data_IF_118869142095
#
_entry.id   IF_118869142095
#
_cell.length_a   1.000
_cell.length_b   1.000
_cell.length_c   1.000
_cell.angle_alpha   90.00
_cell.angle_beta   90.00
_cell.angle_gamma   90.00
#
_symmetry.space_group_name_H-M   'P 1'
#
loop_
_entity.id
_entity.type
_entity.pdbx_description
1 polymer ?
#
# COMPACT_ATOMS: atom_id res chain seq x y z
N UNK A 1 -9.05 20.49 -1.03
CA UNK A 1 -8.22 19.91 0.27
C UNK A 1 -9.14 19.36 1.49
N UNK A 2 -10.53 18.86 1.35
CA UNK A 2 -11.47 17.91 1.72
C UNK A 2 -11.61 16.47 1.86
N UNK A 3 -11.37 16.64 0.09
CA UNK A 3 -11.28 15.10 -0.60
C UNK A 3 -10.09 14.14 -0.53
N UNK A 4 -9.12 14.45 -0.70
CA UNK A 4 -7.67 14.10 -0.86
C UNK A 4 -7.63 13.01 0.48
N UNK A 5 -7.72 14.11 1.81
CA UNK A 5 -7.61 13.33 3.20
C UNK A 5 -8.44 12.39 3.58
N UNK A 6 -9.80 12.27 2.75
CA UNK A 6 -11.07 11.07 3.25
C UNK A 6 -10.39 10.32 2.86
N UNK A 7 -10.10 10.22 1.03
CA UNK A 7 -9.56 9.02 0.49
C UNK A 7 -8.63 8.39 1.18
N UNK A 8 -7.40 9.25 1.60
CA UNK A 8 -6.75 8.97 2.52
C UNK A 8 -6.59 8.05 3.53
N UNK A 9 -7.86 8.38 4.28
CA UNK A 9 -8.11 7.91 5.76
C UNK A 9 -8.96 6.52 5.29
N UNK A 10 -9.40 6.37 4.35
CA UNK A 10 -10.37 5.49 3.58
C UNK A 10 -9.13 3.95 3.47
N UNK A 11 -8.34 4.40 2.43
CA UNK A 11 -7.00 3.33 1.68
C UNK A 11 -6.80 3.39 2.69
N UNK A 12 -6.22 3.95 3.77
CA UNK A 12 -5.21 3.24 4.98
C UNK A 12 -6.20 2.25 5.64
N UNK A 13 -7.27 2.21 6.29
CA UNK A 13 -8.58 1.20 6.96
C UNK A 13 -8.79 0.65 6.00
N UNK A 14 -8.63 0.17 4.70
CA UNK A 14 -9.34 -0.48 3.90
C UNK A 14 -8.03 -1.86 3.76
N UNK A 15 -6.62 -1.31 3.12
CA UNK A 15 -5.39 -1.82 3.79
C UNK A 15 -5.42 -2.42 5.04
N UNK A 16 -5.52 -1.85 6.01
CA UNK A 16 -5.47 -2.41 6.89
C UNK A 16 -6.02 -3.69 7.54
N UNK A 17 -7.64 -3.73 6.50
CA UNK A 17 -8.29 -4.85 6.87
C UNK A 17 -7.78 -5.78 5.97
N UNK A 18 -7.48 -5.84 4.89
CA UNK A 18 -6.85 -6.37 3.89
C UNK A 18 -5.70 -7.27 4.45
N UNK A 19 -4.54 -6.25 4.66
CA UNK A 19 -3.44 -6.84 5.52
C UNK A 19 -3.63 -8.09 6.69
N UNK A 20 -4.66 -7.68 7.84
CA UNK A 20 -5.27 -8.41 8.66
C UNK A 20 -5.77 -9.97 8.26
N UNK A 21 -6.74 -9.86 7.43
CA UNK A 21 -7.31 -11.17 6.49
C UNK A 21 -6.20 -11.50 5.90
N UNK A 22 -5.03 -11.18 4.80
CA UNK A 22 -3.78 -11.98 4.48
C UNK A 22 -3.18 -12.64 6.01
N UNK A 23 -2.80 -12.17 6.70
CA UNK A 23 -1.94 -12.84 7.55
C UNK A 23 -2.62 -13.30 8.42
N UNK A 24 -3.40 -15.00 7.99
CA UNK A 24 -4.38 -15.62 8.89
C UNK A 24 -3.44 -16.16 10.36
N UNK A 25 -3.77 -14.98 11.13
CA UNK A 25 -3.51 -15.38 12.71
C UNK A 25 -3.83 -16.95 13.09
N UNK A 26 -3.08 -17.91 12.82
CA UNK A 26 -3.62 -19.60 13.15
C UNK A 26 -3.45 -19.02 14.77
N UNK A 27 -5.42 -19.46 15.33
CA UNK A 27 -5.07 -19.41 16.61
C UNK A 27 -4.60 -21.06 17.63
N UNK A 28 -3.23 -20.03 18.26
CA UNK A 28 -2.95 -21.28 18.62
C UNK A 28 -3.67 -21.45 19.79
N UNK A 29 -4.04 -22.78 19.75
CA UNK A 29 -4.77 -23.11 21.11
C UNK A 29 -4.60 -23.52 22.94
N UNK A 30 -5.02 -22.36 23.48
CA UNK A 30 -4.53 -22.02 24.78
C UNK A 30 -4.01 -22.84 25.86
N UNK A 31 -4.30 -23.70 25.83
CA UNK A 31 -3.50 -24.72 26.78
C UNK A 31 -2.27 -24.55 26.84
N UNK A 32 -1.29 -24.74 25.95
CA UNK A 32 -0.08 -24.72 25.33
C UNK A 32 1.21 -23.27 26.31
N UNK A 33 0.52 -22.64 26.75
CA UNK A 33 0.84 -21.40 26.59
C UNK A 33 2.05 -20.62 27.40
N UNK A 34 1.77 -21.70 28.89
CA UNK A 34 2.92 -21.71 29.56
C UNK A 34 4.63 -22.27 29.30
N UNK A 35 4.06 -23.21 28.72
CA UNK A 35 5.65 -24.16 28.15
C UNK A 35 6.24 -23.14 27.05
N UNK A 36 5.18 -22.96 25.92
CA UNK A 36 5.71 -22.36 24.99
C UNK A 36 6.05 -20.52 24.81
N UNK A 37 6.01 -19.76 26.10
CA UNK A 37 5.81 -18.43 26.11
C UNK A 37 6.63 -18.02 25.23
N UNK A 38 8.14 -18.69 25.02
CA UNK A 38 9.28 -17.45 24.25
C UNK A 38 8.91 -17.60 22.68
N UNK A 39 8.47 -19.33 22.33
CA UNK A 39 8.42 -19.17 21.04
C UNK A 39 7.14 -18.43 20.59
N UNK A 40 5.95 -18.41 21.52
CA UNK A 40 4.52 -17.64 21.07
C UNK A 40 4.91 -15.90 20.98
N UNK A 41 6.31 -15.42 21.97
CA UNK A 41 6.72 -13.91 22.03
C UNK A 41 7.44 -13.55 20.19
N UNK A 42 8.23 -14.70 19.93
CA UNK A 42 8.67 -14.99 18.89
C UNK A 42 8.00 -14.85 17.80
N UNK A 43 7.15 -15.87 17.70
CA UNK A 43 6.20 -15.61 16.80
C UNK A 43 5.10 -14.87 16.33
N UNK A 44 4.83 -13.77 17.84
CA UNK A 44 3.88 -12.73 17.45
C UNK A 44 5.15 -11.40 17.41
N UNK A 45 6.29 -11.27 17.48
CA UNK A 45 7.11 -10.28 16.95
C UNK A 45 7.34 -10.46 15.38
N UNK A 46 7.43 -11.83 14.87
CA UNK A 46 7.65 -11.67 13.88
C UNK A 46 6.00 -11.83 12.70
N UNK A 47 4.76 -11.89 13.14
CA UNK A 47 3.47 -11.74 12.67
C UNK A 47 3.41 -10.05 12.84
N UNK A 48 3.56 -9.89 13.93
CA UNK A 48 3.85 -8.19 13.59
C UNK A 48 4.21 -7.90 12.51
N UNK A 49 6.12 -7.86 12.51
CA UNK A 49 6.91 -7.46 11.45
C UNK A 49 6.35 -8.09 10.07
N UNK A 50 5.69 -9.15 9.62
CA UNK A 50 5.56 -9.44 8.31
C UNK A 50 3.98 -8.37 8.49
N UNK A 51 3.09 -8.32 9.03
CA UNK A 51 1.96 -7.40 8.99
C UNK A 51 2.36 -6.08 8.55
N UNK A 52 3.53 -5.31 9.42
CA UNK A 52 3.80 -3.79 8.78
C UNK A 52 4.50 -4.19 7.60
N UNK A 53 5.40 -4.91 7.25
CA UNK A 53 5.79 -4.93 5.51
C UNK A 53 5.06 -5.12 4.59
N UNK A 54 3.89 -6.17 5.03
CA UNK A 54 2.66 -6.10 4.25
C UNK A 54 1.53 -5.28 3.73
N UNK A 55 1.31 -4.09 5.05
CA UNK A 55 1.01 -3.00 5.32
C UNK A 55 1.35 -2.00 4.44
N UNK A 56 2.18 -1.69 4.51
CA UNK A 56 3.66 -0.62 3.85
C UNK A 56 3.29 -0.44 2.39
N UNK A 57 3.48 -2.33 1.96
CA UNK A 57 3.69 -2.29 0.41
C UNK A 57 2.17 -2.12 -0.26
N UNK A 58 1.31 -2.80 0.62
CA UNK A 58 -0.45 -3.30 0.16
C UNK A 58 -0.44 -1.36 -0.11
N UNK A 59 -0.29 -0.55 0.93
CA UNK A 59 -0.53 0.74 0.75
C UNK A 59 0.47 1.94 0.13
N UNK A 60 1.94 1.77 -0.11
CA UNK A 60 2.27 1.89 -0.92
C UNK A 60 2.19 2.83 -2.91
N UNK A 61 1.52 1.66 -3.14
CA UNK A 61 1.38 2.02 -4.52
C UNK A 61 0.07 2.92 -4.61
N UNK A 62 -0.81 2.60 -3.88
CA UNK A 62 -2.46 3.55 -3.69
C UNK A 62 -1.87 4.68 -3.60
N UNK A 63 -0.70 4.89 -2.39
CA UNK A 63 -0.76 5.97 -1.89
C UNK A 63 0.14 7.20 -3.10
N UNK A 64 0.68 6.56 -3.71
CA UNK A 64 1.77 7.26 -5.29
C UNK A 64 0.90 7.68 -6.02
N UNK A 65 -0.47 6.58 -6.39
CA UNK A 65 -1.02 7.33 -7.51
C UNK A 65 -1.94 8.02 -6.46
N UNK A 66 -2.91 8.22 -5.61
CA UNK A 66 -3.60 9.03 -4.98
C UNK A 66 -2.68 10.38 -5.36
N UNK A 67 -1.51 10.30 -4.98
CA UNK A 67 -0.98 11.59 -4.32
C UNK A 67 -0.40 12.18 -6.42
N UNK A 68 -0.17 11.55 -7.08
CA UNK A 68 -0.23 11.47 -8.40
C UNK A 68 -1.18 11.95 -9.01
N UNK A 69 -2.35 11.32 -8.89
CA UNK A 69 -3.69 11.80 -9.23
C UNK A 69 -4.12 13.38 -8.91
N UNK A 70 -4.06 13.57 -7.57
CA UNK A 70 -4.08 14.57 -6.67
C UNK A 70 -3.52 15.44 -7.50
N UNK A 71 -2.38 15.74 -7.36
CA UNK A 71 -1.62 16.77 -8.24
C UNK A 71 -1.98 16.73 -10.04
N UNK A 72 -1.94 16.31 -10.30
CA UNK A 72 -2.97 16.31 -12.16
C UNK A 72 -4.11 16.64 -11.99
N UNK A 73 -4.48 16.64 -11.17
CA UNK A 73 -6.10 17.33 -10.57
C UNK A 73 -5.96 18.98 -10.42
N UNK A 74 -5.00 18.84 -9.59
CA UNK A 74 -4.56 20.43 -9.52
C UNK A 74 -3.49 21.39 -10.89
N UNK A 75 -3.54 20.68 -11.89
CA UNK A 75 -3.19 21.01 -13.16
C UNK A 75 -1.67 20.82 -13.56
N UNK A 76 -1.16 20.11 -12.50
CA UNK A 76 0.47 19.25 -13.41
C UNK A 76 0.52 18.25 -14.21
N UNK A 77 0.89 18.88 -15.25
CA UNK A 77 1.04 17.39 -15.95
C UNK A 77 1.34 15.99 -15.95
N UNK A 78 0.46 15.47 -16.32
CA UNK A 78 0.79 14.20 -16.28
C UNK A 78 2.10 13.24 -16.63
N UNK A 79 2.77 14.03 -17.67
CA UNK A 79 4.04 13.34 -18.03
C UNK A 79 5.20 13.54 -16.92
N UNK A 80 4.45 14.76 -16.49
CA UNK A 80 5.87 14.81 -15.55
C UNK A 80 5.80 14.18 -14.46
N UNK A 81 4.25 13.71 -13.78
CA UNK A 81 3.88 13.06 -12.42
C UNK A 81 4.21 11.82 -12.54
N UNK A 82 4.24 11.07 -13.93
CA UNK A 82 4.57 9.50 -14.52
C UNK A 82 6.16 9.21 -14.41
N UNK A 83 6.78 9.60 -15.02
CA UNK A 83 8.16 10.13 -15.02
C UNK A 83 8.55 10.09 -12.72
N UNK A 84 7.97 11.15 -12.23
CA UNK A 84 8.21 11.21 -10.68
C UNK A 84 7.60 9.75 -9.95
N UNK A 85 6.57 9.09 -10.71
CA UNK A 85 6.45 7.59 -10.87
C UNK A 85 7.52 6.45 -10.70
N UNK A 86 7.73 6.50 -11.91
CA UNK A 86 8.84 5.82 -12.46
C UNK A 86 10.69 6.06 -11.43
N UNK A 87 11.11 7.52 -11.07
CA UNK A 87 12.14 7.69 -10.43
C UNK A 87 12.01 6.89 -9.40
N UNK A 88 10.68 6.70 -8.06
CA UNK A 88 10.41 6.31 -7.32
C UNK A 88 10.21 5.10 -7.29
N UNK A 89 9.83 4.46 -7.91
CA UNK A 89 9.98 2.76 -8.39
C UNK A 89 10.74 2.39 -8.56
N UNK A 90 12.34 2.97 -9.71
CA UNK A 90 13.04 2.64 -9.96
C UNK A 90 14.47 2.50 -8.44
N UNK A 91 14.43 3.67 -7.91
CA UNK A 91 15.02 3.87 -6.84
C UNK A 91 14.54 2.90 -5.63
N UNK A 92 13.30 2.13 -5.73
CA UNK A 92 13.00 1.31 -4.53
C UNK A 92 13.67 -0.20 -4.92
N UNK A 93 13.54 -0.24 -6.34
CA UNK A 93 13.98 -1.81 -7.40
C UNK A 93 15.69 -1.57 -6.87
N UNK A 94 16.56 -0.32 -7.46
CA UNK A 94 18.02 -0.49 -7.14
C UNK A 94 18.51 -0.22 -5.27
N UNK A 95 17.43 -0.17 -4.19
CA UNK A 95 18.00 -0.25 -2.84
C UNK A 95 17.41 -1.57 -2.15
N UNK A 96 16.78 -2.77 -3.13
CA UNK A 96 16.47 -4.11 -3.13
C UNK A 96 17.26 -5.19 -3.07
N UNK A 97 18.61 -5.37 -2.36
CA UNK A 97 19.55 -5.99 -2.29
C UNK A 97 19.10 -7.62 -2.70
N UNK A 98 18.04 -8.00 -2.28
CA UNK A 98 17.51 -9.61 -2.16
C UNK A 98 17.26 -10.07 -3.09
N UNK A 99 17.21 -9.57 -4.50
CA UNK A 99 16.27 -10.25 -5.54
C UNK A 99 15.24 -10.23 -5.33
N UNK A 100 14.51 -9.95 -4.58
CA UNK A 100 13.01 -9.93 -4.95
C UNK A 100 11.88 -9.02 -5.55
N UNK A 101 12.89 -8.24 -5.57
CA UNK A 101 12.01 -6.97 -6.92
C UNK A 101 12.67 -7.33 -8.20
N UNK A 102 11.81 -7.53 -9.28
CA UNK A 102 12.46 -7.71 -10.51
C UNK A 102 11.83 -6.51 -11.41
N UNK A 103 12.21 -6.55 -12.69
CA UNK A 103 11.52 -5.34 -13.68
C UNK A 103 10.82 -5.65 -13.79
N UNK A 104 10.22 -7.21 -14.05
CA UNK A 104 8.80 -7.61 -14.47
C UNK A 104 7.61 -7.48 -13.14
N UNK A 105 8.16 -7.25 -11.83
CA UNK A 105 7.48 -6.89 -10.46
C UNK A 105 6.95 -5.22 -10.76
N UNK A 106 8.26 -4.34 -10.95
CA UNK A 106 8.35 -3.32 -11.41
C UNK A 106 7.14 -2.85 -12.37
N UNK A 107 7.39 -3.50 -13.44
CA UNK A 107 6.69 -3.18 -14.33
C UNK A 107 4.93 -3.16 -14.02
N UNK A 108 4.73 -4.43 -13.47
CA UNK A 108 3.01 -4.81 -13.23
C UNK A 108 3.08 -3.62 -12.15
N UNK A 109 3.72 -2.74 -11.09
CA UNK A 109 3.16 -2.35 -10.45
C UNK A 109 2.82 -1.04 -11.11
N UNK A 110 3.60 -0.66 -12.08
CA UNK A 110 3.49 0.81 -12.57
C UNK A 110 2.21 0.87 -13.26
N UNK A 111 1.80 -0.25 -13.90
CA UNK A 111 0.41 -0.35 -14.76
C UNK A 111 -0.62 -0.20 -13.58
N UNK A 112 -0.52 -1.25 -12.52
CA UNK A 112 -1.63 -1.08 -11.40
C UNK A 112 -1.67 0.69 -11.07
N UNK A 113 -0.23 1.05 -10.57
CA UNK A 113 -0.39 2.61 -10.21
C UNK A 113 -1.26 3.60 -11.55
N UNK A 114 -0.75 3.39 -12.56
CA UNK A 114 -1.67 4.28 -13.64
C UNK A 114 -2.79 3.61 -13.47
N UNK A 115 -3.53 2.53 -13.33
CA UNK A 115 -4.79 2.62 -13.17
C UNK A 115 -5.15 3.24 -11.89
N UNK A 116 -4.74 3.17 -10.91
CA UNK A 116 -4.97 3.69 -9.89
C UNK A 116 -5.20 4.73 -10.00
N UNK A 117 -4.30 5.55 -10.95
CA UNK A 117 -4.15 6.98 -10.78
C UNK A 117 -5.34 7.61 -11.76
N UNK A 118 -6.15 7.38 -12.21
CA UNK A 118 -6.52 7.33 -13.43
C UNK A 118 -8.22 7.16 -12.99
N UNK A 119 -8.27 6.01 -12.18
CA UNK A 119 -9.32 5.93 -10.89
C UNK A 119 -9.86 7.55 -10.16
N UNK A 120 -8.81 7.01 -9.22
CA UNK A 120 -8.36 8.84 -8.56
C UNK A 120 -8.77 10.28 -9.12
N UNK A 121 -8.41 10.34 -10.41
CA UNK A 121 -8.55 11.57 -11.14
C UNK A 121 -10.13 11.84 -10.86
N UNK A 122 -10.69 10.51 -11.74
CA UNK A 122 -12.38 10.69 -12.18
C UNK A 122 -13.03 10.67 -10.74
N UNK A 123 -12.50 10.25 -9.33
CA UNK A 123 -12.67 10.10 -8.05
C UNK A 123 -13.03 11.74 -7.59
N UNK A 124 -11.92 12.29 -8.00
CA UNK A 124 -11.44 13.65 -7.73
C UNK A 124 -12.29 14.67 -8.62
N UNK A 125 -12.74 14.07 -9.60
CA UNK A 125 -13.37 15.17 -9.98
C UNK A 125 -14.77 15.11 -10.39
N UNK A 126 -15.18 13.44 -9.49
CA UNK A 126 -16.81 13.39 -9.74
C UNK A 126 -17.25 14.08 -7.93
N UNK A 127 -18.37 14.88 -7.74
CA UNK A 127 -19.02 15.48 -7.20
C UNK A 127 -19.56 14.50 -6.19
N UNK A 128 -19.06 12.76 -5.65
CA UNK A 128 -19.33 12.53 -5.01
C UNK A 128 -18.83 12.84 -3.55
N UNK A 129 -19.05 13.45 -2.49
CA UNK A 129 -19.21 13.82 -1.12
C UNK A 129 -18.34 12.54 -0.34
N UNK A 130 -18.61 11.28 -0.32
CA UNK A 130 -19.02 10.26 0.54
C UNK A 130 -18.31 9.12 -0.54
N UNK A 131 -17.03 9.01 0.29
CA UNK A 131 -16.11 7.44 -0.33
C UNK A 131 -16.76 6.54 0.37
N UNK A 132 -17.93 6.21 0.47
CA UNK A 132 -18.12 4.74 1.19
C UNK A 132 -18.41 3.15 1.22
#
# INVERSE_FOLDING_TARGET
MKPYRAFKRYETRQTDQIAKNLINSRPIKFSWRLLVFPVFIYDYIRYVKRLSELRKNLYFTKQLALTAAHNIYQGKERALETRLLEIKTKEILDKEKKGYYTEKIRNKQLNEIELLVDHYIDLLGSNQSSYG
#
